data_IF_520183805620
#
_entry.id   IF_520183805620
#
_cell.length_a   1.000
_cell.length_b   1.000
_cell.length_c   1.000
_cell.angle_alpha   90.00
_cell.angle_beta   90.00
_cell.angle_gamma   90.00
#
_symmetry.space_group_name_H-M   'P 1'
#
loop_
_entity.id
_entity.type
_entity.pdbx_description
1 polymer ?
#
# COMPACT_ATOMS: atom_id res chain seq x y z
N UNK A 1 -16.08 -38.12 38.42
CA UNK A 1 -15.57 -38.57 36.91
C UNK A 1 -15.45 -37.15 35.83
N UNK A 2 -15.44 -35.74 36.83
CA UNK A 2 -16.57 -34.48 36.43
C UNK A 2 -15.62 -33.23 35.92
N UNK A 3 -14.28 -33.67 36.67
CA UNK A 3 -13.20 -32.74 35.91
C UNK A 3 -12.74 -32.72 34.49
N UNK A 4 -12.99 -33.43 33.85
CA UNK A 4 -12.66 -34.45 32.26
C UNK A 4 -13.41 -33.67 31.27
N UNK A 5 -14.50 -33.49 31.76
CA UNK A 5 -15.76 -33.15 30.78
C UNK A 5 -15.59 -30.76 30.70
N UNK A 6 -15.20 -30.19 31.71
CA UNK A 6 -14.81 -29.13 31.07
C UNK A 6 -13.48 -28.56 30.65
N UNK A 7 -12.15 -29.80 30.67
CA UNK A 7 -11.02 -29.55 30.38
C UNK A 7 -11.22 -29.92 29.07
N UNK A 8 -12.14 -30.74 28.34
CA UNK A 8 -12.28 -31.68 27.02
C UNK A 8 -13.11 -30.40 26.22
N UNK A 9 -14.23 -29.78 27.06
CA UNK A 9 -14.73 -28.54 26.55
C UNK A 9 -13.96 -27.53 25.84
N UNK A 10 -12.89 -27.21 27.00
CA UNK A 10 -11.92 -26.00 26.71
C UNK A 10 -10.87 -26.44 25.69
N UNK A 11 -10.51 -27.80 25.92
CA UNK A 11 -9.29 -28.22 24.56
C UNK A 11 -10.31 -27.95 23.06
N UNK A 12 -11.55 -28.47 22.86
CA UNK A 12 -11.99 -28.31 21.77
C UNK A 12 -12.26 -26.75 21.58
N UNK A 13 -12.96 -26.43 22.21
CA UNK A 13 -12.88 -24.92 22.03
C UNK A 13 -11.50 -23.78 21.36
N UNK A 14 -10.21 -24.37 22.12
CA UNK A 14 -9.60 -23.88 21.58
C UNK A 14 -8.79 -24.43 20.44
N UNK A 15 -9.00 -25.80 19.58
CA UNK A 15 -8.62 -25.76 18.88
C UNK A 15 -9.31 -25.29 17.73
N UNK A 16 -10.91 -25.83 17.93
CA UNK A 16 -11.61 -24.66 17.12
C UNK A 16 -11.11 -23.40 16.72
N UNK A 17 -10.75 -22.51 17.93
CA UNK A 17 -10.39 -21.72 17.99
C UNK A 17 -8.86 -21.34 17.14
N UNK A 18 -8.00 -22.22 17.28
CA UNK A 18 -6.64 -22.57 16.64
C UNK A 18 -7.53 -22.27 15.37
N UNK A 19 -8.60 -23.79 14.32
CA UNK A 19 -8.03 -23.83 13.41
C UNK A 19 -9.20 -22.42 12.96
N UNK A 20 -10.34 -22.39 13.41
CA UNK A 20 -10.60 -20.60 13.11
C UNK A 20 -9.50 -19.33 12.69
N UNK A 21 -8.50 -19.48 13.36
CA UNK A 21 -7.22 -18.34 13.28
C UNK A 21 -6.58 -19.18 12.54
N UNK A 22 -6.15 -20.13 12.26
CA UNK A 22 -5.23 -20.65 11.26
C UNK A 22 -6.04 -20.36 9.98
N UNK A 23 -7.65 -20.88 9.68
CA UNK A 23 -7.99 -21.14 8.26
C UNK A 23 -7.70 -19.89 7.34
N UNK A 24 -7.21 -18.81 7.55
CA UNK A 24 -6.84 -18.05 6.75
C UNK A 24 -5.65 -17.89 6.17
N UNK A 25 -4.71 -18.78 6.90
CA UNK A 25 -3.50 -19.49 6.21
C UNK A 25 -3.80 -20.44 5.21
N UNK A 26 -4.44 -21.31 5.46
CA UNK A 26 -4.49 -22.91 4.89
C UNK A 26 -5.47 -22.48 3.80
N UNK A 27 -6.41 -21.69 3.64
CA UNK A 27 -7.25 -21.82 2.33
C UNK A 27 -6.51 -21.54 0.91
N UNK A 28 -6.77 -22.21 0.13
CA UNK A 28 -6.53 -22.26 -0.99
C UNK A 28 -6.07 -20.29 -1.46
N UNK A 29 -6.87 -19.37 -1.41
CA UNK A 29 -6.80 -17.82 -1.73
C UNK A 29 -5.20 -17.66 -0.93
N UNK A 30 -4.99 -18.15 0.54
CA UNK A 30 -4.15 -18.15 0.89
C UNK A 30 -2.51 -18.09 0.41
N UNK A 31 -2.96 -19.55 -0.15
CA UNK A 31 -1.94 -20.25 -0.78
C UNK A 31 -1.20 -19.65 -2.19
N UNK A 32 -2.34 -19.14 -2.61
CA UNK A 32 -2.12 -18.63 -4.06
C UNK A 32 -1.61 -17.28 -3.84
N UNK A 33 -1.50 -16.73 -2.41
CA UNK A 33 -1.02 -15.29 -2.36
C UNK A 33 0.50 -15.02 -2.00
N UNK A 34 0.80 -16.66 -0.96
CA UNK A 34 1.86 -16.29 -0.76
C UNK A 34 2.64 -17.20 -2.01
N UNK A 35 2.33 -17.71 -2.75
CA UNK A 35 2.77 -18.33 -4.57
C UNK A 35 3.20 -16.88 -5.09
N UNK A 36 2.20 -15.93 -5.03
CA UNK A 36 2.19 -14.56 -5.85
C UNK A 36 3.77 -13.84 -4.78
N UNK A 37 3.46 -14.32 -3.86
CA UNK A 37 4.83 -13.38 -3.25
C UNK A 37 6.03 -14.31 -3.69
N UNK A 38 5.74 -15.36 -3.41
CA UNK A 38 7.25 -16.21 -4.09
C UNK A 38 7.90 -15.47 -5.40
N UNK A 39 6.76 -15.37 -6.06
CA UNK A 39 6.58 -15.07 -7.86
C UNK A 39 7.60 -13.80 -7.86
N UNK A 40 6.78 -13.34 -7.30
CA UNK A 40 7.21 -11.81 -6.95
C UNK A 40 9.01 -11.20 -6.62
N UNK A 41 8.86 -12.23 -5.13
CA UNK A 41 10.48 -12.27 -4.81
C UNK A 41 11.18 -12.57 -5.64
N UNK A 42 11.14 -13.84 -6.46
CA UNK A 42 11.91 -14.44 -7.18
C UNK A 42 12.34 -13.33 -8.77
N UNK A 43 10.96 -12.43 -8.90
CA UNK A 43 11.19 -11.77 -10.09
C UNK A 43 12.14 -10.01 -9.66
N UNK A 44 11.89 -10.04 -7.98
CA UNK A 44 12.53 -9.23 -8.24
C UNK A 44 14.31 -9.02 -7.79
N UNK A 45 14.31 -10.45 -7.34
CA UNK A 45 15.81 -10.92 -7.43
C UNK A 45 16.60 -10.58 -9.13
N UNK A 46 15.58 -11.51 -9.76
CA UNK A 46 15.98 -11.66 -11.59
C UNK A 46 15.78 -10.59 -12.45
N UNK A 47 15.27 -9.25 -11.68
CA UNK A 47 15.38 -7.95 -11.98
C UNK A 47 16.69 -7.07 -12.14
N UNK A 48 17.11 -6.63 -13.60
CA UNK A 48 18.04 -6.13 -14.12
C UNK A 48 18.01 -4.60 -13.84
N UNK A 49 16.74 -4.33 -14.52
CA UNK A 49 16.47 -2.56 -14.74
C UNK A 49 15.06 -2.23 -13.43
N UNK A 50 15.45 -0.87 -13.16
CA UNK A 50 14.89 -0.62 -11.83
C UNK A 50 13.46 -0.37 -11.79
N UNK A 51 12.86 -0.35 -12.89
CA UNK A 51 11.60 -0.33 -13.36
C UNK A 51 10.78 -1.59 -13.15
N UNK A 52 11.56 -2.48 -14.00
CA UNK A 52 11.29 -3.40 -13.64
C UNK A 52 11.48 -4.68 -12.22
N UNK A 53 12.40 -3.96 -11.51
CA UNK A 53 11.96 -4.44 -9.94
C UNK A 53 11.45 -3.14 -9.21
N UNK A 54 10.78 -2.20 -9.45
CA UNK A 54 9.95 -2.05 -9.27
C UNK A 54 8.52 -2.04 -9.06
N UNK A 55 7.72 -2.82 -9.89
CA UNK A 55 6.91 -3.38 -10.08
C UNK A 55 6.97 -4.94 -9.65
N UNK A 56 7.75 -5.99 -9.87
CA UNK A 56 8.11 -6.76 -8.89
C UNK A 56 8.03 -6.30 -7.13
N UNK A 57 8.32 -5.51 -6.52
CA UNK A 57 7.88 -5.06 -5.48
C UNK A 57 6.73 -4.87 -5.15
N UNK A 58 6.15 -4.15 -6.06
CA UNK A 58 5.13 -3.13 -5.56
C UNK A 58 3.96 -5.19 -6.00
N UNK A 59 4.23 -5.88 -7.03
CA UNK A 59 3.49 -7.43 -6.77
C UNK A 59 3.93 -7.94 -5.44
N UNK A 60 4.64 -8.11 -4.79
CA UNK A 60 5.31 -8.58 -3.49
C UNK A 60 4.12 -7.96 -2.08
N UNK A 61 4.69 -6.82 -2.82
CA UNK A 61 3.56 -5.68 -1.77
C UNK A 61 2.24 -5.86 -1.49
N UNK A 62 1.57 -6.18 -2.67
CA UNK A 62 0.35 -6.35 -2.75
C UNK A 62 -0.10 -7.67 -2.43
N UNK A 63 0.83 -8.61 -2.71
CA UNK A 63 0.58 -9.91 -1.75
C UNK A 63 0.65 -10.09 -0.35
N UNK A 64 1.66 -9.69 -0.27
CA UNK A 64 1.50 -8.89 1.76
C UNK A 64 0.53 -8.54 2.22
N UNK A 65 -0.15 -7.05 1.58
CA UNK A 65 -1.22 -6.88 2.04
C UNK A 65 -2.21 -7.34 2.02
N UNK A 66 -2.34 -8.20 0.96
CA UNK A 66 -3.59 -9.53 0.75
C UNK A 66 -3.32 -10.33 1.93
N UNK A 67 -2.24 -10.94 2.54
CA UNK A 67 -1.98 -11.61 3.22
C UNK A 67 -2.07 -10.86 4.71
N UNK A 68 -2.33 -9.75 4.85
CA UNK A 68 -2.29 -8.98 6.21
C UNK A 68 -1.30 -8.63 6.82
N UNK A 69 0.19 -8.78 6.02
CA UNK A 69 1.10 -8.85 6.53
C UNK A 69 1.56 -6.97 6.40
N UNK A 70 0.73 -6.71 6.88
CA UNK A 70 1.22 -5.25 6.67
C UNK A 70 1.88 -4.09 6.85
N UNK A 71 2.94 -4.58 7.77
CA UNK A 71 4.50 -3.83 7.84
C UNK A 71 5.78 -4.24 6.90
N UNK A 72 4.96 -5.62 6.16
CA UNK A 72 6.23 -5.98 5.21
C UNK A 72 5.52 -5.33 3.92
N UNK A 73 4.37 -5.00 3.47
CA UNK A 73 3.65 -4.29 2.24
C UNK A 73 3.98 -3.28 2.31
N UNK A 74 4.53 -2.27 3.54
CA UNK A 74 4.47 -1.06 3.35
C UNK A 74 6.34 -0.99 3.46
N UNK A 75 7.16 -2.05 3.44
CA UNK A 75 8.49 -1.99 3.27
C UNK A 75 8.73 -1.98 1.60
N UNK A 76 7.64 -3.03 1.11
CA UNK A 76 7.79 -3.35 -0.30
C UNK A 76 7.65 -1.79 -1.28
N UNK A 77 6.31 -1.50 -0.48
CA UNK A 77 5.83 -0.28 -1.28
C UNK A 77 6.81 0.94 -1.26
N UNK A 78 7.87 1.05 -0.08
CA UNK A 78 8.44 2.07 -0.17
C UNK A 78 9.79 1.66 -1.12
N UNK A 79 10.09 0.24 -1.27
CA UNK A 79 11.01 0.23 -1.97
C UNK A 79 10.78 0.32 -3.62
N UNK A 80 9.53 0.11 -3.94
CA UNK A 80 9.30 -0.08 -5.15
C UNK A 80 8.97 1.98 -5.63
N UNK A 81 8.28 2.77 -4.87
CA UNK A 81 8.79 4.01 -4.94
C UNK A 81 9.83 4.35 -4.93
N UNK A 82 10.98 4.34 -4.37
CA UNK A 82 12.25 3.96 -4.50
C UNK A 82 12.94 4.00 -5.77
N UNK A 83 12.81 2.96 -6.47
CA UNK A 83 13.36 2.48 -7.63
C UNK A 83 12.81 3.02 -8.76
N UNK A 84 10.77 3.37 -8.87
CA UNK A 84 10.34 3.81 -9.80
C UNK A 84 9.53 5.20 -9.51
N UNK A 85 10.11 6.24 -9.11
CA UNK A 85 9.72 7.54 -8.13
C UNK A 85 8.46 8.16 -8.79
N UNK A 86 8.36 7.92 -10.59
CA UNK A 86 7.65 8.63 -11.11
C UNK A 86 6.14 7.93 -11.48
N UNK A 87 6.08 6.24 -11.24
CA UNK A 87 5.19 5.88 -11.64
C UNK A 87 4.30 5.98 -11.17
N UNK A 88 2.94 6.67 -11.46
CA UNK A 88 1.58 7.05 -10.78
C UNK A 88 0.69 5.73 -10.35
N UNK A 89 1.26 4.67 -11.55
CA UNK A 89 0.62 3.24 -10.85
C UNK A 89 1.18 2.60 -9.93
N UNK A 90 2.34 3.27 -9.36
CA UNK A 90 2.73 2.09 -7.89
C UNK A 90 2.37 3.35 -7.29
N UNK A 91 2.29 4.38 -7.11
CA UNK A 91 1.26 5.22 -5.69
C UNK A 91 0.03 4.38 -5.58
N UNK A 92 -0.80 4.79 -7.14
CA UNK A 92 -2.34 4.08 -6.96
C UNK A 92 -2.03 2.37 -6.30
N UNK A 93 -1.24 1.68 -6.58
CA UNK A 93 -1.39 0.41 -5.59
C UNK A 93 -0.60 0.71 -4.21
N UNK A 94 -0.34 1.27 -3.72
CA UNK A 94 0.24 1.37 -2.74
C UNK A 94 -1.17 2.36 -1.99
N UNK A 95 -1.36 3.22 -2.68
CA UNK A 95 -3.05 3.64 -1.97
C UNK A 95 -3.74 2.49 -1.63
N UNK A 96 -4.16 1.46 -2.64
CA UNK A 96 -5.42 0.45 -2.54
C UNK A 96 -4.72 -0.39 -1.91
N UNK A 97 -3.35 -1.15 -1.82
CA UNK A 97 -3.01 -2.46 -0.80
C UNK A 97 -2.96 -1.70 0.91
N UNK A 98 -2.63 -0.43 0.67
CA UNK A 98 -2.60 0.16 2.16
C UNK A 98 -4.24 1.19 2.97
N UNK A 99 -4.91 0.65 2.04
CA UNK A 99 -6.64 1.36 2.13
C UNK A 99 -6.60 1.19 3.76
N UNK A 100 -6.61 0.43 4.26
CA UNK A 100 -7.13 -0.53 5.69
C UNK A 100 -6.24 0.10 6.47
N UNK A 101 -4.70 0.92 6.07
CA UNK A 101 -4.06 1.84 7.27
C UNK A 101 -3.84 3.62 7.11
N UNK A 102 -4.63 3.79 7.22
CA UNK A 102 -4.75 5.45 6.28
C UNK A 102 -3.24 6.18 6.95
N UNK A 103 -2.88 5.91 8.11
CA UNK A 103 -1.30 6.85 8.66
C UNK A 103 -0.48 5.98 8.33
N UNK A 104 -0.28 4.56 8.35
CA UNK A 104 1.02 4.27 7.43
C UNK A 104 0.69 5.35 6.21
N UNK A 105 -0.42 5.04 5.16
CA UNK A 105 -0.17 5.48 3.69
C UNK A 105 -0.03 6.90 3.90
N UNK A 106 -0.56 7.73 4.88
CA UNK A 106 -0.65 9.12 4.73
C UNK A 106 1.62 9.69 4.77
N UNK A 107 2.19 8.67 6.21
CA UNK A 107 3.62 9.22 6.23
C UNK A 107 4.52 8.67 4.89
N UNK A 108 3.57 7.27 4.35
CA UNK A 108 4.42 7.03 3.00
C UNK A 108 4.13 8.39 2.05
N UNK A 109 3.14 8.79 1.45
CA UNK A 109 2.99 9.51 0.80
C UNK A 109 3.13 10.68 0.82
N UNK A 110 4.02 11.32 2.00
CA UNK A 110 4.22 12.32 2.47
C UNK A 110 6.11 12.55 2.38
N UNK A 111 6.33 11.23 2.71
CA UNK A 111 8.04 10.72 2.41
C UNK A 111 8.17 10.91 1.00
N UNK A 112 7.26 10.34 -0.03
CA UNK A 112 7.59 10.49 -1.28
C UNK A 112 7.37 11.44 -2.09
N UNK A 113 6.68 12.26 -1.97
CA UNK A 113 6.27 13.75 -2.14
C UNK A 113 6.93 14.51 -1.67
N UNK A 114 8.19 14.41 -1.09
CA UNK A 114 9.07 15.32 -0.14
C UNK A 114 10.43 14.95 -0.86
N UNK A 115 10.49 13.86 -1.17
CA UNK A 115 11.57 13.35 -1.95
C UNK A 115 11.95 13.52 -3.82
N UNK A 116 10.66 14.19 -4.33
CA UNK A 116 10.54 13.86 -5.90
C UNK A 116 10.40 15.50 -5.76
N UNK A 117 10.01 15.88 -7.27
CA UNK A 117 9.43 17.21 -7.40
C UNK A 117 8.48 17.03 -8.01
N UNK A 118 7.38 17.98 -7.97
CA UNK A 118 5.90 17.68 -8.15
C UNK A 118 5.41 17.93 -10.02
N UNK A 119 6.50 18.79 -10.51
CA UNK A 119 6.80 18.84 -11.51
C UNK A 119 7.39 18.33 -12.73
N UNK A 120 7.05 18.42 -14.45
CA UNK A 120 7.82 17.53 -15.06
C UNK A 120 7.23 15.94 -15.23
N UNK A 121 8.56 15.04 -15.01
CA UNK A 121 8.22 13.23 -15.54
C UNK A 121 7.49 12.80 -14.04
N UNK A 122 7.77 13.83 -13.18
CA UNK A 122 7.08 13.19 -11.79
C UNK A 122 5.79 13.73 -11.40
N UNK A 123 4.88 14.63 -12.25
CA UNK A 123 3.91 15.07 -12.28
C UNK A 123 3.09 14.26 -11.84
N UNK A 124 2.85 13.31 -12.68
CA UNK A 124 1.72 12.35 -12.35
C UNK A 124 1.32 11.33 -11.43
N UNK A 125 2.77 11.25 -10.67
CA UNK A 125 3.07 10.63 -9.62
C UNK A 125 2.61 11.00 -8.13
N UNK A 126 3.03 12.82 -8.28
CA UNK A 126 2.82 13.87 -7.47
C UNK A 126 1.38 13.76 -7.59
N UNK A 127 0.29 13.80 -8.15
CA UNK A 127 -1.25 13.95 -8.29
C UNK A 127 -1.76 12.79 -7.94
N UNK A 128 -1.30 11.73 -8.25
CA UNK A 128 -1.18 10.42 -7.62
C UNK A 128 -1.43 10.77 -6.04
N UNK A 129 -0.07 11.24 -5.60
CA UNK A 129 0.04 10.83 -3.83
C UNK A 129 -1.08 12.18 -3.57
N UNK A 130 -0.60 13.28 -4.21
CA UNK A 130 -1.78 14.47 -3.58
C UNK A 130 -3.15 13.88 -3.09
N UNK A 131 -3.87 13.45 -4.35
CA UNK A 131 -5.52 12.51 -4.26
C UNK A 131 -5.24 12.01 -3.23
N UNK A 132 -4.34 10.97 -2.99
CA UNK A 132 -4.50 9.88 -1.80
C UNK A 132 -4.63 10.84 -0.82
N UNK A 133 -3.36 11.46 -0.70
CA UNK A 133 -3.56 12.55 0.90
C UNK A 133 -5.20 13.44 1.05
N UNK A 134 -5.44 13.97 0.14
CA UNK A 134 -6.78 14.43 0.02
C UNK A 134 -7.97 13.38 0.27
N UNK A 135 -8.58 12.34 0.19
CA UNK A 135 -8.81 11.24 0.63
C UNK A 135 -8.83 11.09 1.60
N UNK A 136 -7.74 10.97 2.42
CA UNK A 136 -7.32 10.48 3.81
C UNK A 136 -7.61 11.52 5.04
N UNK A 137 -7.51 12.93 4.33
CA UNK A 137 -7.91 13.86 5.26
C UNK A 137 -9.42 14.13 5.19
N UNK A 138 -9.98 14.23 3.89
CA UNK A 138 -11.42 14.38 3.81
C UNK A 138 -11.98 13.75 4.41
N UNK A 139 -12.10 12.40 4.92
CA UNK A 139 -12.71 11.43 5.56
C UNK A 139 -12.67 11.73 7.19
N UNK A 140 -12.20 12.89 7.70
CA UNK A 140 -12.09 13.09 9.23
C UNK A 140 -12.18 14.74 8.58
N UNK A 141 -13.13 15.24 10.04
CA UNK A 141 -13.91 16.54 9.89
C UNK A 141 -12.85 17.56 10.53
N UNK A 142 -11.58 16.71 11.33
CA UNK A 142 -10.84 17.73 12.15
C UNK A 142 -9.73 18.03 11.05
N UNK A 143 -9.57 17.37 9.71
CA UNK A 143 -8.78 17.48 9.01
C UNK A 143 -9.15 18.37 7.38
N UNK A 144 -10.03 18.82 7.65
CA UNK A 144 -10.74 19.94 6.71
C UNK A 144 -9.78 20.33 5.76
N UNK A 145 -9.34 21.61 6.74
CA UNK A 145 -8.45 22.66 6.07
C UNK A 145 -7.14 21.52 5.77
N UNK A 146 -6.85 20.67 5.98
CA UNK A 146 -5.98 20.03 5.36
C UNK A 146 -6.64 19.38 4.00
N UNK A 147 -7.42 18.74 3.57
CA UNK A 147 -7.51 18.05 2.44
C UNK A 147 -8.37 19.60 1.56
N UNK A 148 -8.66 20.56 2.13
CA UNK A 148 -8.81 21.97 1.24
C UNK A 148 -7.21 23.01 0.78
N UNK A 149 -6.56 22.66 1.39
CA UNK A 149 -5.50 23.02 0.99
C UNK A 149 -4.86 22.03 -0.01
N UNK A 150 -4.92 20.52 0.45
CA UNK A 150 -3.84 19.79 -1.19
C UNK A 150 -5.22 20.18 -2.11
N UNK A 151 -6.29 20.25 -2.05
CA UNK A 151 -7.72 20.66 -2.99
C UNK A 151 -6.71 21.53 -4.25
N UNK A 152 -6.53 22.92 -3.34
CA UNK A 152 -5.59 23.78 -4.05
C UNK A 152 -4.28 23.60 -4.72
N UNK A 153 -3.61 23.00 -3.99
CA UNK A 153 -2.53 22.68 -4.54
C UNK A 153 -2.83 21.20 -5.76
N UNK A 154 -3.56 20.55 -5.99
CA UNK A 154 -3.93 20.00 -7.35
C UNK A 154 -4.56 20.29 -7.96
N UNK A 155 -5.35 21.58 -7.65
CA UNK A 155 -5.84 22.81 -8.94
C UNK A 155 -4.77 23.56 -9.50
N UNK A 156 -3.55 24.17 -8.90
CA UNK A 156 -2.43 24.66 -8.81
C UNK A 156 -2.02 24.01 -10.18
N UNK A 157 -1.43 22.87 -9.35
CA UNK A 157 -0.12 22.03 -10.09
C UNK A 157 -1.32 21.49 -11.51
N UNK A 158 -2.57 21.35 -11.81
CA UNK A 158 -3.59 20.86 -12.88
C UNK A 158 -3.10 22.32 -13.70
N UNK A 159 -3.72 23.42 -13.66
CA UNK A 159 -3.55 24.94 -14.22
C UNK A 159 -1.95 25.08 -14.95
N UNK A 160 -0.88 24.68 -14.34
CA UNK A 160 0.55 24.34 -15.06
C UNK A 160 0.62 23.86 -16.01
N UNK A 161 -0.39 22.86 -16.15
CA UNK A 161 -0.31 22.24 -17.93
C UNK A 161 -0.89 22.97 -19.08
N UNK A 162 -1.70 24.01 -18.34
CA UNK A 162 -2.23 24.46 -19.89
C UNK A 162 -1.84 25.95 -20.09
N UNK A 163 -0.53 26.55 -18.86
CA UNK A 163 0.29 27.47 -19.17
C UNK A 163 1.28 27.10 -20.37
N UNK A 164 1.45 28.36 -21.81
CA UNK A 164 2.66 27.88 -22.68
C UNK A 164 3.74 27.74 -22.37
N UNK A 165 4.93 26.70 -22.55
CA UNK A 165 6.03 27.50 -21.78
C UNK A 165 6.78 28.89 -22.50
N UNK A 166 6.73 29.51 -21.79
CA UNK A 166 7.10 30.51 -21.09
C UNK A 166 8.55 30.72 -22.39
N UNK A 167 8.62 32.00 -23.18
CA UNK A 167 9.74 31.78 -24.60
C UNK A 167 10.73 32.35 -24.05
#
# INVERSE_FOLDING_TARGET
>A
MDWQIPLLVSAVVFAAFLVFRMRPAVTPRARERAAALAVATKRIEASKDDATRAVALADAADACAALGRTNRAVGYYLRALRSDPRSARIVERTAAGLARRPGALERLMWRHLAAHAWEGEGREAALAGLRTLERIYSKRPRHRMRAQAIAHALAALAGAADAPPSA
#
